data_IF_287938447841
#
_entry.id   IF_287938447841
#
_cell.length_a   1.000
_cell.length_b   1.000
_cell.length_c   1.000
_cell.angle_alpha   90.00
_cell.angle_beta   90.00
_cell.angle_gamma   90.00
#
_symmetry.space_group_name_H-M   'P 1'
#
loop_
_entity.id
_entity.type
_entity.pdbx_description
1 polymer ?
#
# COMPACT_ATOMS: atom_id res chain seq x y z
N UNK A 1 -27.11 26.71 -14.90
CA UNK A 1 -26.27 25.47 -14.65
C UNK A 1 -24.94 25.64 -15.31
N UNK A 2 -23.66 25.22 -14.67
CA UNK A 2 -22.49 25.76 -15.43
C UNK A 2 -21.99 24.70 -16.17
N UNK A 3 -21.63 24.96 -17.55
CA UNK A 3 -20.80 24.43 -18.34
C UNK A 3 -20.05 23.64 -17.90
N UNK A 4 -20.20 21.89 -17.89
CA UNK A 4 -19.54 20.99 -17.92
C UNK A 4 -19.01 20.15 -18.96
N UNK A 5 -19.74 20.47 -20.15
CA UNK A 5 -20.07 19.69 -21.18
C UNK A 5 -19.22 20.07 -22.75
N UNK A 6 -18.49 20.84 -22.70
CA UNK A 6 -17.58 20.71 -23.84
C UNK A 6 -16.31 20.64 -23.99
N UNK A 7 -15.52 20.06 -24.00
CA UNK A 7 -14.26 20.03 -24.31
C UNK A 7 -14.00 18.77 -25.89
N UNK A 8 -13.82 18.71 -26.92
CA UNK A 8 -13.87 18.14 -27.66
C UNK A 8 -12.77 16.95 -27.73
N UNK A 9 -13.88 15.82 -27.76
CA UNK A 9 -13.25 14.32 -27.12
C UNK A 9 -12.43 14.03 -26.66
N UNK A 10 -13.32 14.46 -25.06
CA UNK A 10 -13.32 14.18 -23.94
C UNK A 10 -13.03 12.43 -23.90
N UNK A 11 -12.08 11.77 -23.12
CA UNK A 11 -11.99 10.53 -22.31
C UNK A 11 -13.35 10.89 -21.81
N UNK A 12 -13.99 9.77 -21.44
CA UNK A 12 -14.84 9.57 -20.18
C UNK A 12 -14.25 9.42 -18.64
N UNK A 13 -14.66 10.78 -18.31
CA UNK A 13 -14.31 10.47 -16.75
C UNK A 13 -13.81 9.52 -15.79
N UNK A 14 -14.89 8.36 -16.24
CA UNK A 14 -14.62 7.09 -15.88
C UNK A 14 -13.76 6.12 -16.36
N UNK A 15 -13.46 6.75 -17.58
CA UNK A 15 -11.74 5.76 -18.11
C UNK A 15 -10.98 6.82 -18.03
N UNK A 16 -10.82 7.77 -17.62
CA UNK A 16 -9.95 8.89 -16.99
C UNK A 16 -9.40 8.46 -15.75
N UNK A 17 -10.23 8.14 -14.65
CA UNK A 17 -10.31 7.60 -13.48
C UNK A 17 -9.67 6.03 -13.53
N UNK A 18 -10.26 5.48 -14.06
CA UNK A 18 -9.31 3.84 -14.21
C UNK A 18 -8.43 4.34 -14.92
N UNK A 19 -7.79 4.46 -15.64
CA UNK A 19 -6.52 4.20 -16.10
C UNK A 19 -5.62 5.36 -15.22
N UNK A 20 -5.86 6.32 -15.02
CA UNK A 20 -5.12 7.11 -13.95
C UNK A 20 -4.87 6.17 -12.74
N UNK A 21 -5.57 5.45 -12.01
CA UNK A 21 -5.55 4.65 -11.45
C UNK A 21 -4.37 3.14 -11.57
N UNK A 22 -4.87 3.05 -12.57
CA UNK A 22 -3.76 1.64 -13.20
C UNK A 22 -2.61 2.16 -13.37
N UNK A 23 -2.36 3.36 -13.61
CA UNK A 23 -1.04 3.91 -14.48
C UNK A 23 -0.14 3.83 -12.97
N UNK A 24 -0.92 4.90 -12.11
CA UNK A 24 -0.54 4.78 -10.83
C UNK A 24 -0.36 3.57 -9.94
N UNK A 25 -0.75 2.74 -10.21
CA UNK A 25 -0.74 1.94 -9.43
C UNK A 25 0.89 0.78 -9.94
N UNK A 26 0.78 0.79 -11.29
CA UNK A 26 1.97 0.34 -11.78
C UNK A 26 3.23 1.28 -11.94
N UNK A 27 3.54 1.86 -11.21
CA UNK A 27 4.25 3.50 -11.39
C UNK A 27 4.71 3.73 -12.77
N UNK A 28 3.78 3.87 -13.62
CA UNK A 28 4.13 3.99 -14.99
C UNK A 28 4.15 5.32 -15.73
N UNK A 29 3.37 6.57 -14.76
CA UNK A 29 3.94 7.59 -15.33
C UNK A 29 2.79 8.62 -16.37
N UNK A 30 1.78 7.75 -16.67
CA UNK A 30 1.39 7.73 -18.21
C UNK A 30 0.25 8.70 -17.73
N UNK A 31 -0.40 9.65 -18.23
CA UNK A 31 -1.56 10.59 -18.07
C UNK A 31 -2.65 10.25 -19.57
N UNK A 32 -3.45 10.13 -19.75
CA UNK A 32 -4.62 10.51 -20.93
C UNK A 32 -4.46 11.75 -21.04
N UNK A 33 -4.41 13.23 -20.41
CA UNK A 33 -4.41 14.58 -20.61
C UNK A 33 -3.11 15.06 -20.44
N UNK A 34 -2.58 15.88 -21.18
CA UNK A 34 -1.72 16.98 -20.77
C UNK A 34 -1.31 17.66 -19.61
N UNK A 35 -2.29 17.87 -19.09
CA UNK A 35 -1.92 19.18 -17.94
C UNK A 35 -3.35 18.36 -16.60
N UNK A 36 -2.16 17.73 -15.50
CA UNK A 36 -2.51 17.13 -14.15
C UNK A 36 -2.77 18.11 -13.23
N UNK A 37 -2.52 19.26 -13.67
CA UNK A 37 -2.79 20.43 -12.29
C UNK A 37 -3.84 20.73 -12.08
N UNK A 38 -5.20 20.02 -12.54
CA UNK A 38 -6.13 19.70 -12.01
C UNK A 38 -6.50 18.78 -10.59
N UNK A 39 -5.97 18.16 -10.79
CA UNK A 39 -5.82 17.33 -9.90
C UNK A 39 -4.99 17.94 -8.29
N UNK A 40 -3.98 18.60 -8.43
CA UNK A 40 -3.54 19.63 -7.09
C UNK A 40 -4.41 20.89 -6.48
N UNK A 41 -5.13 20.51 -7.05
CA UNK A 41 -6.74 21.53 -6.05
C UNK A 41 -7.29 20.24 -5.62
N UNK A 42 -7.41 19.02 -5.39
CA UNK A 42 -8.36 18.32 -4.83
C UNK A 42 -7.25 17.01 -3.90
N UNK A 43 -7.50 17.61 -2.57
CA UNK A 43 -6.18 16.90 -1.60
C UNK A 43 -6.36 14.79 -1.36
N UNK A 44 -7.87 14.83 -1.64
CA UNK A 44 -8.37 13.70 -1.63
C UNK A 44 -7.55 12.72 -2.88
N UNK A 45 -7.72 13.64 -4.15
CA UNK A 45 -7.67 12.48 -5.10
C UNK A 45 -5.78 12.42 -4.91
N UNK A 46 -4.88 13.32 -4.63
CA UNK A 46 -3.23 13.46 -4.22
C UNK A 46 -3.32 12.28 -3.59
N UNK A 47 -4.22 12.06 -2.34
CA UNK A 47 -3.94 11.24 -0.99
C UNK A 47 -4.05 9.95 -2.14
N UNK A 48 -4.76 9.32 -2.64
CA UNK A 48 -5.64 8.05 -3.69
C UNK A 48 -4.07 7.49 -4.16
N UNK A 49 -4.27 8.91 -5.19
CA UNK A 49 -3.03 8.56 -5.97
C UNK A 49 -1.58 7.73 -5.51
N UNK A 50 -1.47 8.65 -4.22
CA UNK A 50 -0.49 8.61 -3.70
C UNK A 50 -0.08 7.22 -2.62
N UNK A 51 -1.64 6.65 -2.26
CA UNK A 51 -1.51 5.63 -1.46
C UNK A 51 -1.32 4.24 -2.70
N UNK A 52 -1.55 4.79 -4.12
CA UNK A 52 -1.93 3.55 -5.30
C UNK A 52 -0.31 2.92 -5.43
N UNK A 53 0.39 5.00 -5.21
CA UNK A 53 1.84 4.43 -6.18
C UNK A 53 2.85 4.02 -5.00
N UNK A 54 2.46 4.10 -3.79
CA UNK A 54 3.01 3.38 -2.78
C UNK A 54 2.83 1.98 -2.28
N UNK A 55 1.51 1.47 -2.93
CA UNK A 55 1.09 0.15 -3.18
C UNK A 55 1.71 -0.75 -4.09
N UNK A 56 1.75 0.18 -5.06
CA UNK A 56 2.55 -0.60 -6.55
C UNK A 56 4.12 -0.75 -6.10
N UNK A 57 4.67 0.04 -5.55
CA UNK A 57 6.01 0.13 -5.50
C UNK A 57 6.67 -0.34 -4.58
N UNK A 58 5.83 -0.77 -3.49
CA UNK A 58 6.70 -1.80 -2.34
C UNK A 58 6.91 -3.39 -2.78
N UNK A 59 6.29 -3.54 -4.29
CA UNK A 59 6.50 -4.51 -4.83
C UNK A 59 6.05 -6.23 -4.37
N UNK A 60 6.45 -7.61 -4.55
CA UNK A 60 5.91 -8.58 -4.16
C UNK A 60 6.27 -8.94 -2.93
N UNK A 61 7.66 -8.21 -2.82
CA UNK A 61 8.36 -8.27 -1.32
C UNK A 61 7.32 -8.52 -0.53
N UNK A 62 6.31 -7.38 -0.21
CA UNK A 62 5.27 -6.68 0.90
C UNK A 62 4.36 -8.19 0.62
N UNK A 63 3.96 -8.48 -0.60
CA UNK A 63 2.68 -9.17 -0.50
C UNK A 63 3.04 -10.55 -0.44
N UNK A 64 4.42 -11.26 -0.21
CA UNK A 64 4.27 -12.35 0.82
C UNK A 64 4.84 -12.06 1.92
N UNK A 65 5.19 -10.73 2.89
CA UNK A 65 5.15 -10.38 3.90
C UNK A 65 3.62 -10.47 4.28
N UNK A 66 2.71 -9.81 3.88
CA UNK A 66 1.17 -9.85 4.60
C UNK A 66 0.39 -11.53 4.51
N UNK A 67 1.07 -12.20 3.39
CA UNK A 67 0.52 -13.66 2.87
C UNK A 67 1.07 -14.27 4.58
N UNK A 68 2.76 -13.77 4.84
CA UNK A 68 2.86 -14.64 6.37
C UNK A 68 2.34 -14.31 7.25
N UNK A 69 2.17 -12.79 7.21
CA UNK A 69 1.60 -12.55 8.54
C UNK A 69 0.45 -12.65 8.71
N UNK A 70 -0.60 -12.91 8.17
CA UNK A 70 -1.68 -13.35 7.85
C UNK A 70 -1.93 -15.08 8.51
N UNK A 71 -1.16 -15.58 7.65
CA UNK A 71 -1.21 -17.00 8.14
C UNK A 71 -0.56 -17.39 9.89
N UNK A 72 0.26 -16.35 10.54
CA UNK A 72 1.09 -16.16 11.35
C UNK A 72 -0.41 -15.83 12.21
N UNK A 73 -0.72 -15.26 12.05
CA UNK A 73 -2.12 -14.39 13.03
C UNK A 73 -3.21 -15.14 12.89
N UNK A 74 -3.35 -16.52 12.32
CA UNK A 74 -4.18 -17.04 12.26
C UNK A 74 -3.67 -18.84 13.16
N UNK A 75 -2.62 -18.92 13.07
CA UNK A 75 -1.82 -19.95 13.58
C UNK A 75 -2.04 -19.85 14.69
N UNK A 76 -1.20 -18.26 15.23
CA UNK A 76 -1.27 -17.92 16.83
C UNK A 76 -2.76 -18.45 17.30
N UNK A 77 -4.09 -17.68 16.30
CA UNK A 77 -5.30 -18.12 17.03
C UNK A 77 -5.66 -19.20 17.40
N UNK A 78 -4.98 -20.20 16.04
CA UNK A 78 -5.82 -21.87 16.04
C UNK A 78 -5.46 -22.42 17.12
N UNK A 79 -3.66 -21.75 17.65
CA UNK A 79 -2.86 -23.01 18.39
C UNK A 79 -3.63 -22.80 19.61
N UNK A 80 -3.63 -21.67 20.10
CA UNK A 80 -4.43 -21.31 21.45
C UNK A 80 -5.70 -21.91 21.46
N UNK A 81 -6.52 -21.87 20.32
CA UNK A 81 -7.89 -22.97 20.47
C UNK A 81 -7.73 -24.24 20.28
N UNK A 82 -6.39 -25.23 20.13
CA UNK A 82 -6.40 -26.12 19.92
C UNK A 82 -5.83 -26.86 21.59
N UNK A 83 -4.86 -26.24 22.09
CA UNK A 83 -3.95 -26.14 23.16
C UNK A 83 -5.85 -26.05 24.54
N UNK A 84 -6.74 -24.81 24.40
CA UNK A 84 -8.10 -24.93 25.22
C UNK A 84 -8.58 -26.22 24.58
N UNK A 85 -9.34 -26.38 23.73
CA UNK A 85 -9.76 -27.80 23.25
C UNK A 85 -9.03 -29.22 23.62
N UNK A 86 -7.73 -28.97 23.70
CA UNK A 86 -7.10 -30.57 24.14
C UNK A 86 -6.90 -30.24 25.50
N UNK A 87 -7.08 -29.42 26.35
CA UNK A 87 -7.41 -29.74 27.95
C UNK A 87 -8.32 -29.93 27.97
N UNK A 88 -9.46 -29.07 27.45
CA UNK A 88 -10.47 -29.38 28.09
C UNK A 88 -11.61 -30.94 27.54
N UNK A 89 -11.04 -31.32 26.13
CA UNK A 89 -11.26 -32.58 25.88
C UNK A 89 -10.48 -33.40 26.89
N UNK A 90 -9.33 -33.64 27.18
CA UNK A 90 -8.42 -34.54 28.11
C UNK A 90 -9.25 -34.62 29.43
N UNK A 91 -9.72 -33.20 30.19
CA UNK A 91 -10.16 -33.20 31.26
C UNK A 91 -11.68 -34.27 31.61
N UNK A 92 -12.49 -33.55 30.29
CA UNK A 92 -13.50 -34.73 29.92
C UNK A 92 -13.65 -36.33 29.85
N UNK A 93 -12.17 -36.66 28.77
CA UNK A 93 -12.33 -38.41 28.75
C UNK A 93 -11.65 -38.72 30.10
N UNK A 94 -10.58 -38.16 31.23
CA UNK A 94 -10.16 -39.08 31.93
C UNK A 94 -11.53 -39.22 33.31
N UNK A 95 -12.83 -37.74 33.15
CA UNK A 95 -13.60 -38.02 34.18
C UNK A 95 -14.41 -38.46 33.94
N UNK A 96 -15.04 -38.36 32.57
CA UNK A 96 -16.41 -38.66 31.83
C UNK A 96 -16.01 -40.41 31.24
N UNK A 97 -15.18 -40.27 30.78
CA UNK A 97 -14.32 -42.06 30.28
C UNK A 97 -15.38 -41.84 28.76
N UNK A 98 -15.31 -39.98 28.53
CA UNK A 98 -15.81 -40.13 26.89
C UNK A 98 -14.62 -40.00 25.76
N UNK A 99 -14.71 -40.56 24.72
CA UNK A 99 -14.11 -40.29 23.69
C UNK A 99 -14.00 -38.85 23.21
N UNK A 100 -13.15 -38.35 22.51
CA UNK A 100 -13.26 -37.25 21.99
C UNK A 100 -13.92 -37.36 20.75
N UNK A 101 -15.05 -36.48 20.52
CA UNK A 101 -16.26 -36.22 19.11
C UNK A 101 -15.25 -35.92 17.86
N UNK A 102 -15.37 -36.48 16.79
CA UNK A 102 -14.77 -36.79 15.19
C UNK A 102 -14.50 -35.06 14.85
N UNK A 103 -15.20 -34.36 15.50
CA UNK A 103 -15.11 -32.91 14.50
C UNK A 103 -13.81 -32.13 15.48
N UNK A 104 -13.40 -32.72 16.76
CA UNK A 104 -11.92 -32.65 16.90
C UNK A 104 -10.83 -32.65 15.99
N UNK A 105 -10.70 -33.64 15.41
CA UNK A 105 -9.79 -34.30 14.35
C UNK A 105 -9.58 -33.27 13.13
N UNK A 106 -10.80 -32.32 13.08
CA UNK A 106 -10.49 -31.58 12.26
C UNK A 106 -10.00 -30.07 12.93
N UNK A 107 -10.15 -29.85 13.77
CA UNK A 107 -9.59 -28.74 14.61
C UNK A 107 -7.91 -29.15 14.16
N UNK A 108 -7.60 -30.19 15.11
CA UNK A 108 -6.12 -30.62 14.76
C UNK A 108 -5.95 -30.77 13.43
N UNK A 109 -6.28 -31.24 12.39
CA UNK A 109 -6.00 -31.35 10.69
C UNK A 109 -6.04 -30.22 10.45
N UNK A 110 -6.46 -29.17 10.74
CA UNK A 110 -6.41 -27.62 10.46
C UNK A 110 -5.56 -27.29 11.15
N UNK A 111 -5.17 -27.07 12.22
CA UNK A 111 -3.86 -27.18 13.03
C UNK A 111 -2.63 -26.79 12.30
N UNK A 112 -2.73 -28.29 11.86
CA UNK A 112 -1.59 -29.07 11.52
C UNK A 112 -0.79 -28.55 9.91
N UNK A 113 -2.02 -28.33 9.35
CA UNK A 113 -2.11 -28.22 7.91
C UNK A 113 -1.38 -26.47 7.79
N UNK A 114 -1.97 -25.53 9.04
CA UNK A 114 -1.59 -24.30 9.05
C UNK A 114 -0.18 -24.39 9.71
N UNK A 115 0.25 -25.36 10.23
CA UNK A 115 1.73 -25.31 10.77
C UNK A 115 2.86 -25.93 9.32
N UNK A 116 1.92 -27.02 8.87
CA UNK A 116 3.14 -27.39 7.75
C UNK A 116 2.74 -26.02 6.49
N UNK A 117 2.30 -25.27 6.15
CA UNK A 117 2.64 -23.88 4.97
C UNK A 117 3.27 -23.27 5.67
N UNK A 118 3.21 -22.57 7.30
CA UNK A 118 4.21 -21.85 7.74
C UNK A 118 5.86 -22.20 7.51
N UNK A 119 5.66 -23.21 8.24
CA UNK A 119 7.24 -24.32 8.05
C UNK A 119 7.79 -23.89 6.57
N UNK A 120 7.30 -24.29 5.82
CA UNK A 120 7.25 -24.17 3.81
C UNK A 120 7.68 -22.75 4.36
N UNK A 121 7.10 -21.34 4.96
CA UNK A 121 7.46 -20.02 4.37
C UNK A 121 8.71 -19.95 5.17
N UNK A 122 8.90 -20.95 6.12
CA UNK A 122 10.56 -20.56 7.45
C UNK A 122 11.38 -20.99 6.81
N UNK A 123 11.79 -21.91 6.40
CA UNK A 123 12.37 -23.10 5.74
C UNK A 123 12.91 -22.09 4.06
N UNK A 124 12.03 -21.72 3.51
CA UNK A 124 12.63 -21.24 1.73
C UNK A 124 12.95 -19.49 1.97
N UNK A 125 12.13 -19.16 2.45
CA UNK A 125 12.18 -17.63 3.15
C UNK A 125 13.20 -17.17 4.21
N UNK A 126 14.33 -17.45 4.80
CA UNK A 126 15.12 -17.16 5.44
C UNK A 126 14.67 -16.29 6.71
N UNK A 127 13.98 -16.96 7.68
CA UNK A 127 12.64 -15.99 8.40
C UNK A 127 13.13 -14.40 9.14
N UNK A 128 14.37 -14.44 9.37
CA UNK A 128 14.32 -13.14 10.13
C UNK A 128 15.10 -12.18 9.26
N UNK A 129 16.10 -12.69 8.61
CA UNK A 129 17.21 -12.11 7.37
C UNK A 129 15.89 -11.64 6.75
N UNK A 130 15.33 -11.95 5.78
CA UNK A 130 13.98 -11.28 5.07
C UNK A 130 13.05 -10.60 6.00
N UNK A 131 12.43 -10.50 7.09
CA UNK A 131 12.16 -10.01 7.99
C UNK A 131 12.86 -8.31 8.34
N UNK A 132 14.06 -8.25 8.51
CA UNK A 132 14.88 -7.05 8.21
C UNK A 132 15.29 -6.77 6.84
N UNK A 133 15.11 -7.42 5.95
CA UNK A 133 15.01 -6.52 4.52
C UNK A 133 14.10 -6.05 4.24
N UNK A 134 12.81 -6.57 4.39
CA UNK A 134 11.21 -6.24 4.60
C UNK A 134 11.32 -4.74 5.66
N UNK A 135 11.64 -5.30 6.16
CA UNK A 135 11.26 -3.51 7.35
C UNK A 135 12.44 -2.43 6.68
N UNK A 136 13.23 -2.82 6.22
CA UNK A 136 14.68 -1.51 5.43
C UNK A 136 13.72 -1.46 4.51
N UNK A 137 12.62 -2.24 3.69
CA UNK A 137 12.53 -1.43 2.67
C UNK A 137 11.42 -0.71 2.76
N UNK A 138 10.50 -0.74 4.03
CA UNK A 138 9.36 -0.10 3.98
C UNK A 138 9.60 1.00 5.05
N UNK A 139 10.50 0.84 5.40
CA UNK A 139 11.10 1.97 6.53
C UNK A 139 11.79 3.01 5.56
N UNK A 140 12.62 2.07 4.12
CA UNK A 140 13.95 3.12 3.34
C UNK A 140 12.44 4.29 2.74
N UNK A 141 11.65 3.39 2.39
CA UNK A 141 10.49 3.77 1.30
C UNK A 141 10.06 4.87 2.43
N UNK A 142 9.48 5.00 3.42
CA UNK A 142 8.83 5.33 4.21
C UNK A 142 9.82 6.79 4.88
N UNK A 143 11.11 6.56 4.76
CA UNK A 143 11.91 7.66 5.24
C UNK A 143 12.06 8.09 3.61
N UNK A 144 12.68 7.71 2.36
CA UNK A 144 12.73 8.70 1.59
C UNK A 144 11.79 9.68 0.82
N UNK A 145 10.61 8.93 1.27
CA UNK A 145 9.38 9.95 0.80
C UNK A 145 9.01 10.78 1.39
N UNK A 146 9.42 10.41 3.13
CA UNK A 146 9.27 12.17 3.98
C UNK A 146 10.16 13.16 3.90
N UNK A 147 11.36 12.59 3.62
CA UNK A 147 12.54 13.44 3.28
C UNK A 147 12.08 14.05 2.09
N UNK A 148 11.99 13.47 1.38
CA UNK A 148 11.90 14.46 -0.67
C UNK A 148 11.02 15.32 -0.58
N UNK A 149 9.70 14.86 0.35
CA UNK A 149 8.32 15.65 0.32
C UNK A 149 8.96 16.90 1.32
N UNK A 150 9.23 17.08 2.59
CA UNK A 150 9.87 18.05 3.24
C UNK A 150 10.92 19.06 2.04
N UNK A 151 11.86 18.24 1.87
CA UNK A 151 12.64 18.83 0.83
C UNK A 151 12.15 19.88 -0.29
N UNK A 152 10.95 19.03 -1.28
CA UNK A 152 10.53 20.03 -2.03
C UNK A 152 9.85 21.26 -1.30
N UNK A 153 8.89 20.64 -0.28
CA UNK A 153 8.20 21.99 0.85
C UNK A 153 9.16 23.05 1.05
N UNK A 154 10.61 22.79 1.51
CA UNK A 154 11.75 24.00 1.76
C UNK A 154 11.74 24.80 0.79
N UNK A 155 12.07 23.92 -0.18
CA UNK A 155 12.57 24.86 -1.81
C UNK A 155 11.70 25.24 -2.18
N UNK A 156 10.46 24.96 -2.01
CA UNK A 156 9.28 25.52 -3.09
C UNK A 156 8.47 26.27 -2.22
N UNK A 157 8.25 26.25 -1.31
CA UNK A 157 7.68 27.13 0.06
C UNK A 157 7.37 28.66 -0.71
N UNK A 158 8.14 29.46 -1.09
CA UNK A 158 8.12 30.78 -1.57
C UNK A 158 7.72 30.94 -3.04
N UNK A 159 8.24 29.55 -3.55
CA UNK A 159 8.13 29.75 -5.46
C UNK A 159 6.62 30.00 -5.67
N UNK A 160 6.36 31.57 -6.09
CA UNK A 160 4.75 31.67 -6.75
C UNK A 160 4.52 31.17 -7.86
N UNK A 161 5.48 30.69 -8.67
CA UNK A 161 5.29 29.86 -9.88
C UNK A 161 4.56 28.81 -9.66
N UNK A 162 4.74 27.73 -8.80
CA UNK A 162 4.22 25.95 -8.32
C UNK A 162 3.90 26.22 -7.03
N UNK A 163 3.70 25.87 -5.96
CA UNK A 163 3.44 25.77 -4.61
C UNK A 163 2.96 27.12 -3.83
N UNK A 164 3.46 28.43 -4.35
CA UNK A 164 3.89 29.59 -3.12
C UNK A 164 2.60 30.23 -2.98
N UNK A 165 1.14 30.06 -3.99
CA UNK A 165 0.10 30.44 -4.00
C UNK A 165 -0.99 30.00 -3.32
N UNK A 166 -0.92 28.54 -2.83
CA UNK A 166 -1.85 27.61 -2.46
C UNK A 166 -1.86 27.74 -1.33
N UNK A 167 -3.10 27.45 -0.22
CA UNK A 167 -3.38 27.55 1.17
C UNK A 167 -2.45 26.51 1.51
N UNK A 168 -1.82 26.73 3.10
CA UNK A 168 -0.89 25.66 3.92
C UNK A 168 -0.79 24.10 4.02
N UNK A 169 -2.49 23.58 3.89
CA UNK A 169 -2.68 22.57 3.71
C UNK A 169 -2.37 21.91 2.04
N UNK A 170 -2.81 22.78 1.05
CA UNK A 170 -2.99 22.17 -0.08
C UNK A 170 -1.28 22.11 -0.35
N UNK A 171 -0.74 22.96 0.23
CA UNK A 171 0.79 23.02 -0.10
C UNK A 171 1.64 21.49 0.37
N UNK A 172 1.25 21.22 1.41
CA UNK A 172 1.71 19.98 2.42
C UNK A 172 1.54 19.41 0.90
N UNK A 173 0.13 18.73 0.45
CA UNK A 173 -0.40 17.66 0.47
C UNK A 173 0.40 17.84 -1.54
N UNK A 174 0.66 18.73 -1.70
CA UNK A 174 1.35 18.66 -3.24
C UNK A 174 2.85 18.53 -2.87
N UNK A 175 3.38 19.12 -1.88
CA UNK A 175 4.42 19.14 -1.90
C UNK A 175 5.56 17.36 -1.50
N UNK A 176 4.24 16.61 -1.06
CA UNK A 176 4.61 15.38 -0.73
C UNK A 176 4.44 14.23 -1.97
N UNK A 177 3.95 15.10 -3.34
CA UNK A 177 3.30 14.34 -4.28
C UNK A 177 4.07 14.52 -5.42
N UNK A 178 4.42 15.87 -5.80
CA UNK A 178 5.73 16.48 -6.38
C UNK A 178 6.40 15.67 -6.87
N UNK A 179 7.45 14.62 -5.75
CA UNK A 179 8.12 13.85 -6.38
C UNK A 179 7.80 12.91 -6.85
N UNK A 180 6.29 12.04 -7.16
CA UNK A 180 6.28 11.00 -7.70
C UNK A 180 5.72 11.20 -9.53
N UNK A 181 5.05 12.62 -10.01
CA UNK A 181 4.95 13.04 -10.95
C UNK A 181 5.62 13.63 -11.81
N UNK A 182 6.81 14.28 -11.46
CA UNK A 182 7.58 15.38 -12.09
C UNK A 182 8.09 14.52 -13.69
N UNK A 183 6.92 14.42 -14.42
CA UNK A 183 7.52 15.08 -15.91
C UNK A 183 8.58 16.30 -15.56
N UNK A 184 9.78 15.87 -16.43
CA UNK A 184 10.27 17.15 -16.66
C UNK A 184 10.16 18.28 -17.59
N UNK A 185 8.80 18.82 -17.84
CA UNK A 185 8.28 19.97 -18.27
C UNK A 185 8.32 21.30 -17.58
N UNK A 186 9.44 21.15 -16.46
CA UNK A 186 9.61 22.71 -15.57
C UNK A 186 10.95 23.09 -16.94
N UNK A 187 11.79 22.46 -16.90
CA UNK A 187 12.93 22.68 -17.40
C UNK A 187 13.14 23.34 -18.82
N UNK A 188 11.76 22.34 -20.01
CA UNK A 188 11.80 23.12 -21.16
C UNK A 188 11.45 24.44 -21.49
N UNK A 189 10.66 25.10 -20.66
CA UNK A 189 9.83 26.47 -21.21
C UNK A 189 10.75 27.48 -20.62
N UNK A 190 11.82 27.22 -19.78
CA UNK A 190 12.89 28.61 -19.48
C UNK A 190 13.52 28.83 -20.84
N UNK A 191 13.96 28.05 -21.71
CA UNK A 191 15.01 27.63 -22.35
C UNK A 191 14.38 27.88 -24.10
N UNK A 192 12.98 28.38 -24.07
CA UNK A 192 12.41 28.51 -25.62
C UNK A 192 12.37 30.63 -25.48
N UNK A 193 12.46 30.78 -24.45
CA UNK A 193 12.27 32.31 -24.18
C UNK A 193 14.10 32.83 -23.80
N UNK A 194 15.40 32.55 -25.21
CA UNK A 194 15.93 33.70 -25.06
C UNK A 194 16.63 33.33 -26.54
#
# INVERSE_FOLDING_TARGET
MPETDRLPGTPNRFFLSIFTSISAFNNAGFSIVDDLSFLSKDPLCLLIVQFLIVMGGIGFPVIIFIEKSILEIIQKFMGKVEAVTETFMMRRTVLLGEDPPAWYIFVIATSVRLEGRLEIYRKELFGDANRMQMAIIVLGSLILIHIGGIAILLIEYNNVETIGKMVFSEKLFNSFFFPFLREPQVLTRSTSLK
#
